data_IF_842587416330
#
_entry.id   IF_842587416330
#
_cell.length_a   1.000
_cell.length_b   1.000
_cell.length_c   1.000
_cell.angle_alpha   90.00
_cell.angle_beta   90.00
_cell.angle_gamma   90.00
#
_symmetry.space_group_name_H-M   'P 1'
#
loop_
_entity.id
_entity.type
_entity.pdbx_description
1 polymer ?
#
# COMPACT_ATOMS: atom_id res chain seq x y z
N UNK A 1 6.10 -0.47 16.34
CA UNK A 1 5.97 1.00 16.59
C UNK A 1 5.03 0.97 18.04
N UNK A 2 5.37 2.15 18.49
CA UNK A 2 4.95 2.23 19.75
C UNK A 2 2.77 2.60 19.80
N UNK A 3 2.41 2.57 21.08
CA UNK A 3 0.74 2.33 20.83
C UNK A 3 0.73 3.39 20.34
N UNK A 4 -0.14 4.21 19.21
CA UNK A 4 -0.84 4.90 18.71
C UNK A 4 -2.31 5.87 19.99
N UNK A 5 -2.25 7.07 20.30
CA UNK A 5 -3.34 6.79 21.47
C UNK A 5 -3.98 8.09 20.32
N UNK A 6 -4.98 7.00 19.66
CA UNK A 6 -5.56 7.70 19.01
C UNK A 6 -6.80 8.59 19.39
N UNK A 7 -7.27 8.04 21.03
CA UNK A 7 -8.14 9.16 21.20
C UNK A 7 -7.97 10.74 21.74
N UNK A 8 -6.46 10.69 21.53
CA UNK A 8 -5.88 12.20 21.63
C UNK A 8 -6.21 13.62 20.46
N UNK A 9 -6.62 12.37 19.10
CA UNK A 9 -6.93 12.60 17.60
C UNK A 9 -8.37 12.76 17.44
N UNK A 10 -8.44 14.05 16.21
CA UNK A 10 -9.55 13.69 16.14
C UNK A 10 -10.37 12.78 15.30
N UNK A 11 -11.25 12.30 14.70
CA UNK A 11 -11.68 11.60 14.11
C UNK A 11 -11.56 11.26 12.58
N UNK A 12 -10.98 12.96 11.79
CA UNK A 12 -10.53 12.96 10.82
C UNK A 12 -8.99 12.91 10.58
N UNK A 13 -7.78 13.17 11.70
CA UNK A 13 -6.84 12.68 11.52
C UNK A 13 -6.63 11.50 11.99
N UNK A 14 -7.63 10.72 12.59
CA UNK A 14 -7.32 9.15 12.87
C UNK A 14 -7.26 8.27 11.84
N UNK A 15 -8.79 8.88 11.35
CA UNK A 15 -8.79 8.05 9.73
C UNK A 15 -7.57 8.36 8.46
N UNK A 16 -7.33 9.59 8.06
CA UNK A 16 -5.89 10.13 7.42
C UNK A 16 -4.99 9.36 8.01
N UNK A 17 -4.48 9.31 9.28
CA UNK A 17 -3.17 8.54 9.43
C UNK A 17 -3.40 6.71 9.19
N UNK A 18 -4.76 6.28 9.22
CA UNK A 18 -4.92 4.83 8.90
C UNK A 18 -4.70 4.46 7.69
N UNK A 19 -5.14 5.62 6.51
CA UNK A 19 -4.79 5.78 5.01
C UNK A 19 -3.58 5.71 4.44
N UNK A 20 -2.75 6.40 5.42
CA UNK A 20 -1.37 7.09 5.35
C UNK A 20 -0.48 6.16 6.12
N UNK A 21 -1.14 5.35 6.91
CA UNK A 21 -0.20 3.82 7.60
C UNK A 21 -0.36 2.35 6.12
N UNK A 22 -1.33 3.06 5.74
CA UNK A 22 -1.17 1.65 4.24
C UNK A 22 -0.56 1.95 3.53
N UNK A 23 -0.47 3.61 2.88
CA UNK A 23 0.86 3.54 1.70
C UNK A 23 2.12 4.26 1.92
N UNK A 24 2.66 4.20 3.52
CA UNK A 24 3.86 4.43 3.74
C UNK A 24 5.05 3.13 3.42
N UNK A 25 4.27 2.23 2.97
CA UNK A 25 5.41 1.34 2.36
C UNK A 25 5.50 1.41 1.09
N UNK A 26 7.16 1.73 0.49
CA UNK A 26 7.81 1.61 -0.47
C UNK A 26 6.99 0.69 -1.50
N UNK A 27 7.03 -0.62 -1.17
CA UNK A 27 6.08 -1.93 -1.92
C UNK A 27 5.13 -0.93 -2.92
N UNK A 28 4.39 -0.90 -1.54
CA UNK A 28 3.13 -0.49 -2.47
C UNK A 28 2.61 1.00 -2.98
N UNK A 29 3.75 2.18 -2.77
CA UNK A 29 3.27 2.68 -3.40
C UNK A 29 4.07 2.68 -5.15
N UNK A 30 5.12 1.76 -5.37
CA UNK A 30 5.87 1.33 -6.27
C UNK A 30 4.48 0.50 -7.45
N UNK A 31 3.60 -0.55 -6.75
CA UNK A 31 2.66 -0.81 -7.06
C UNK A 31 1.63 0.26 -7.83
N UNK A 32 1.20 1.02 -7.24
CA UNK A 32 0.09 2.14 -7.14
C UNK A 32 0.76 3.02 -8.66
N UNK A 33 1.89 3.37 -8.42
CA UNK A 33 2.47 3.73 -9.45
C UNK A 33 2.42 3.10 -10.91
N UNK A 34 2.76 1.83 -10.72
CA UNK A 34 2.69 1.12 -12.10
C UNK A 34 1.10 0.83 -12.72
N UNK A 35 -0.13 0.48 -11.73
CA UNK A 35 -1.27 0.44 -12.09
C UNK A 35 -1.65 1.43 -12.29
N UNK A 36 -1.25 3.48 -12.21
CA UNK A 36 -1.40 4.33 -12.58
C UNK A 36 -1.29 4.28 -14.16
N UNK A 37 -0.27 4.20 -13.94
CA UNK A 37 0.73 4.06 -15.25
C UNK A 37 0.66 3.03 -16.49
N UNK A 38 -0.14 1.72 -15.71
CA UNK A 38 -0.74 1.00 -16.95
C UNK A 38 -2.18 0.85 -17.21
N UNK A 39 -2.63 0.86 -18.62
CA UNK A 39 -3.93 0.85 -18.55
C UNK A 39 -4.46 -0.56 -18.20
N UNK A 40 -3.85 -1.51 -18.15
CA UNK A 40 -4.38 -3.20 -17.68
C UNK A 40 -3.51 -3.42 -16.76
N UNK A 41 -3.60 -4.20 -16.10
CA UNK A 41 -2.63 -4.86 -14.84
C UNK A 41 -2.76 -6.27 -14.78
N UNK A 42 -1.61 -7.28 -15.65
CA UNK A 42 -1.38 -8.28 -15.18
C UNK A 42 -0.32 -9.17 -13.79
N UNK A 43 -0.78 -10.01 -12.98
CA UNK A 43 0.25 -9.39 -11.39
C UNK A 43 1.31 -10.05 -12.54
N UNK A 44 1.87 -10.88 -13.29
CA UNK A 44 2.73 -10.79 -13.83
C UNK A 44 4.15 -10.02 -13.69
N UNK A 45 3.20 -8.99 -14.79
CA UNK A 45 3.82 -7.76 -15.04
C UNK A 45 4.33 -7.03 -13.49
N UNK A 46 3.73 -6.77 -12.52
CA UNK A 46 4.71 -6.35 -11.14
C UNK A 46 5.88 -7.14 -10.78
N UNK A 47 5.72 -8.54 -10.89
CA UNK A 47 6.67 -9.31 -10.47
C UNK A 47 8.58 -8.97 -10.85
N UNK A 48 8.07 -8.47 -12.60
CA UNK A 48 9.53 -8.51 -13.24
C UNK A 48 9.88 -7.06 -12.87
N UNK A 49 8.80 -5.77 -12.75
CA UNK A 49 8.61 -4.33 -12.69
C UNK A 49 9.59 -4.61 -11.62
N UNK A 50 9.00 -4.67 -9.92
CA UNK A 50 9.17 -4.69 -8.75
C UNK A 50 10.12 -5.25 -8.61
N UNK A 51 10.41 -6.86 -9.01
CA UNK A 51 11.42 -7.82 -8.74
C UNK A 51 10.93 -8.55 -7.57
N UNK A 52 10.15 -8.21 -6.67
CA UNK A 52 9.59 -8.82 -5.41
C UNK A 52 8.62 -10.17 -6.31
N UNK A 53 8.66 -11.12 -5.56
CA UNK A 53 8.02 -12.12 -5.19
C UNK A 53 6.38 -12.39 -5.55
N UNK A 54 5.66 -12.95 -6.58
CA UNK A 54 4.24 -12.68 -6.31
C UNK A 54 3.16 -12.96 -5.28
N UNK A 55 3.88 -13.54 -4.41
CA UNK A 55 3.58 -13.84 -2.93
C UNK A 55 3.41 -12.43 -2.36
N UNK A 56 4.44 -12.15 -2.11
CA UNK A 56 5.15 -11.00 -1.47
C UNK A 56 3.85 -9.32 -2.00
N UNK A 57 3.69 -9.29 -3.19
CA UNK A 57 2.96 -8.57 -3.91
C UNK A 57 1.65 -8.62 -3.62
N UNK A 58 1.03 -9.82 -3.82
CA UNK A 58 -0.36 -10.67 -3.50
C UNK A 58 -0.49 -9.54 -1.97
N UNK A 59 0.42 -9.85 -0.76
CA UNK A 59 0.16 -9.54 0.39
C UNK A 59 0.50 -7.99 0.48
N UNK A 60 1.09 -7.21 -0.25
CA UNK A 60 0.84 -5.75 -0.15
C UNK A 60 -0.11 -5.23 -0.89
N UNK A 61 -0.85 -6.09 -2.32
CA UNK A 61 -2.30 -5.86 -2.15
C UNK A 61 -2.95 -5.69 -1.31
N UNK A 62 -3.11 -7.06 -0.77
CA UNK A 62 -4.33 -7.03 0.79
C UNK A 62 -4.50 -6.33 1.59
N UNK A 63 -3.51 -5.58 1.14
CA UNK A 63 -3.51 -4.29 2.67
C UNK A 63 -3.66 -3.14 1.65
N UNK A 64 -3.79 -3.26 0.60
CA UNK A 64 -4.22 -2.02 -0.32
C UNK A 64 -5.76 -1.87 -0.18
N UNK A 65 -6.31 -3.19 0.20
CA UNK A 65 -7.92 -3.43 0.26
C UNK A 65 -8.74 -3.20 1.36
#
# INVERSE_FOLDING_TARGET
MGSTKSQIFSDQQNNLAQIAKVLGHPARIAILEHIVKSNACICNDLVDEIGLAQATISQHLKELK
#
